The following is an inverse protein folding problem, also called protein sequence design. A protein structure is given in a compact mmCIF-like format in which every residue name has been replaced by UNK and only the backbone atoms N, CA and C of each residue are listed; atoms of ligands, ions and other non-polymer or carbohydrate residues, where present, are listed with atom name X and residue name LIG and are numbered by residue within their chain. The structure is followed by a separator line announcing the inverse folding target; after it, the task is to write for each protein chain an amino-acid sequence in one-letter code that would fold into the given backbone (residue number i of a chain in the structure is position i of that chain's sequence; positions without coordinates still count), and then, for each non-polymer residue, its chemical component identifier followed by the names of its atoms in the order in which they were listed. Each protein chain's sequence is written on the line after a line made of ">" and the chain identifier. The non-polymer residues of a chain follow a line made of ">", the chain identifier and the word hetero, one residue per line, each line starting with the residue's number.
data_IF_719939539195
#
_entry.id   IF_719939539195
#
_cell.length_a   1.000
_cell.length_b   1.000
_cell.length_c   1.000
_cell.angle_alpha   90.00
_cell.angle_beta   90.00
_cell.angle_gamma   90.00
#
_symmetry.space_group_name_H-M   'P 1'
#
loop_
_entity.id
_entity.type
_entity.pdbx_description
1 polymer ?
#
# COMPACT_ATOMS: atom_id res chain seq x y z
N UNK A 1 -3.59 -32.74 39.14
CA UNK A 1 -4.65 -33.38 39.49
C UNK A 1 -4.17 -34.99 39.74
N UNK A 2 -3.36 -35.16 40.79
CA UNK A 2 -2.34 -36.18 41.41
C UNK A 2 -2.66 -36.86 42.35
N UNK A 3 -4.17 -37.13 43.17
CA UNK A 3 -4.95 -37.62 44.42
C UNK A 3 -5.99 -38.76 43.84
N UNK A 4 -6.60 -38.84 42.78
CA UNK A 4 -7.77 -39.46 42.41
C UNK A 4 -7.21 -40.62 41.79
N UNK A 5 -6.21 -41.23 41.09
CA UNK A 5 -5.95 -42.11 40.62
C UNK A 5 -5.59 -43.77 41.32
N UNK A 6 -4.41 -43.42 43.02
CA UNK A 6 -4.04 -43.85 43.76
C UNK A 6 -5.45 -44.30 44.65
N UNK A 7 -6.47 -44.65 44.34
CA UNK A 7 -8.07 -45.45 44.96
C UNK A 7 -8.62 -46.17 44.74
N UNK A 8 -7.91 -46.83 43.19
CA UNK A 8 -8.41 -47.23 42.04
C UNK A 8 -7.94 -48.95 41.79
N UNK A 9 -6.99 -49.02 42.55
CA UNK A 9 -5.64 -49.79 42.33
C UNK A 9 -6.28 -51.02 43.46
N UNK A 10 -7.22 -51.26 44.15
CA UNK A 10 -7.13 -51.87 45.27
C UNK A 10 -8.06 -53.57 44.72
N UNK A 11 -9.09 -53.18 43.86
CA UNK A 11 -9.62 -54.41 43.63
C UNK A 11 -9.72 -55.21 42.27
N UNK A 12 -8.89 -56.16 42.53
CA UNK A 12 -8.82 -57.18 41.20
C UNK A 12 -9.45 -57.44 39.80
N UNK A 13 -10.94 -57.55 40.16
CA UNK A 13 -12.26 -57.07 40.13
C UNK A 13 -12.05 -56.01 38.23
N UNK A 14 -11.30 -54.78 38.60
CA UNK A 14 -11.73 -53.77 37.63
C UNK A 14 -10.33 -53.69 36.77
N UNK A 15 -9.10 -54.48 37.11
CA UNK A 15 -7.88 -54.57 35.48
C UNK A 15 -8.57 -55.05 34.66
N UNK A 16 -9.25 -55.75 34.04
CA UNK A 16 -9.78 -55.91 32.69
C UNK A 16 -10.36 -55.01 32.30
N UNK A 17 -11.18 -53.99 32.54
CA UNK A 17 -12.06 -52.80 32.10
C UNK A 17 -11.16 -51.82 32.26
N UNK A 18 -10.11 -51.24 32.82
CA UNK A 18 -9.03 -50.53 33.01
C UNK A 18 -7.86 -50.83 31.66
N UNK A 19 -8.12 -52.23 31.17
CA UNK A 19 -7.13 -52.15 29.98
C UNK A 19 -8.03 -52.48 28.45
N UNK A 20 -9.42 -52.38 28.59
CA UNK A 20 -10.19 -52.16 27.79
C UNK A 20 -10.24 -50.98 27.40
N UNK A 21 -10.60 -49.81 28.34
CA UNK A 21 -10.20 -48.53 28.50
C UNK A 21 -9.00 -47.47 27.78
N UNK A 22 -8.06 -48.60 28.02
CA UNK A 22 -6.82 -48.11 27.78
C UNK A 22 -6.66 -48.29 26.36
N UNK A 23 -7.21 -49.37 25.90
CA UNK A 23 -6.80 -49.86 24.30
C UNK A 23 -7.99 -49.10 23.46
N UNK A 24 -8.83 -48.48 24.09
CA UNK A 24 -9.42 -47.59 23.19
C UNK A 24 -9.39 -46.31 23.25
N UNK A 25 -8.74 -45.71 24.02
CA UNK A 25 -7.96 -44.77 24.05
C UNK A 25 -6.73 -44.85 23.21
N UNK A 26 -5.93 -45.70 23.13
CA UNK A 26 -4.83 -45.81 22.35
C UNK A 26 -5.62 -45.87 20.68
N UNK A 27 -6.88 -46.21 20.42
CA UNK A 27 -7.17 -46.30 18.97
C UNK A 27 -7.59 -45.20 18.43
N UNK A 28 -8.34 -44.68 19.76
CA UNK A 28 -9.10 -42.76 19.14
C UNK A 28 -7.63 -42.32 19.08
N UNK A 29 -6.03 -42.18 19.40
CA UNK A 29 -5.36 -41.29 19.57
C UNK A 29 -5.01 -41.84 18.23
N UNK A 30 -4.96 -43.06 17.41
CA UNK A 30 -4.52 -43.82 16.54
C UNK A 30 -4.91 -43.49 15.63
N UNK A 31 -6.03 -43.53 15.77
CA UNK A 31 -7.18 -43.05 14.99
C UNK A 31 -7.44 -40.92 14.35
N UNK A 32 -7.09 -40.48 15.12
CA UNK A 32 -6.86 -39.59 15.55
C UNK A 32 -5.71 -38.88 14.83
N UNK A 33 -4.40 -39.53 15.16
CA UNK A 33 -3.30 -39.56 14.32
C UNK A 33 -3.44 -39.60 12.86
N UNK A 34 -4.08 -40.66 12.25
CA UNK A 34 -4.42 -40.87 11.20
C UNK A 34 -5.53 -40.06 10.03
N UNK A 35 -6.29 -39.77 10.96
CA UNK A 35 -7.14 -38.89 10.62
C UNK A 35 -6.82 -37.14 10.64
N UNK A 36 -5.71 -36.91 11.49
CA UNK A 36 -5.00 -35.78 11.35
C UNK A 36 -4.03 -35.60 10.61
N UNK A 37 -3.46 -36.70 9.72
CA UNK A 37 -2.56 -36.42 8.58
C UNK A 37 -3.61 -35.93 7.29
N UNK A 38 -4.03 -34.87 7.89
CA UNK A 38 -4.58 -34.26 6.08
C UNK A 38 -3.35 -33.91 5.29
N UNK A 39 -3.17 -34.17 4.31
CA UNK A 39 -2.02 -33.23 3.54
C UNK A 39 -2.14 -31.97 3.60
N UNK A 40 -2.35 -31.48 4.53
CA UNK A 40 -1.46 -30.34 5.09
C UNK A 40 0.20 -29.88 4.35
N UNK A 41 0.15 -30.05 3.05
CA UNK A 41 0.82 -29.34 2.46
C UNK A 41 0.31 -27.72 2.23
N UNK A 42 1.92 -26.97 2.82
CA UNK A 42 1.24 -25.26 2.95
C UNK A 42 1.10 -25.19 1.60
N UNK A 43 0.23 -24.22 1.39
CA UNK A 43 0.19 -24.04 -0.08
C UNK A 43 0.83 -22.69 -0.20
N UNK A 44 2.06 -23.15 -0.33
CA UNK A 44 3.15 -22.04 -1.20
C UNK A 44 2.36 -21.70 -2.00
N UNK A 45 2.02 -20.92 -1.80
CA UNK A 45 1.65 -19.42 -3.18
C UNK A 45 2.85 -18.71 -3.39
N UNK A 46 3.42 -19.52 -4.16
CA UNK A 46 4.36 -18.49 -4.92
C UNK A 46 4.33 -17.26 -5.50
N UNK A 47 4.37 -16.37 -4.72
CA UNK A 47 3.93 -15.02 -4.84
C UNK A 47 5.15 -14.73 -6.44
N UNK A 48 4.41 -13.97 -7.00
CA UNK A 48 5.02 -13.62 -8.06
C UNK A 48 5.66 -12.61 -7.93
N UNK A 49 7.27 -12.81 -7.91
CA UNK A 49 8.09 -11.63 -7.48
C UNK A 49 8.08 -11.08 -9.13
N UNK A 50 7.62 -11.37 -10.01
CA UNK A 50 8.24 -10.63 -11.18
C UNK A 50 9.81 -10.99 -11.73
N UNK A 51 10.13 -10.16 -12.15
CA UNK A 51 11.97 -9.94 -11.88
C UNK A 51 12.44 -9.16 -10.87
N UNK A 52 11.66 -8.74 -9.78
CA UNK A 52 12.42 -7.72 -8.60
C UNK A 52 13.41 -8.54 -7.97
N UNK A 53 13.65 -9.49 -7.96
CA UNK A 53 14.94 -10.45 -6.97
C UNK A 53 16.37 -10.55 -7.80
N UNK A 54 16.14 -10.34 -9.25
CA UNK A 54 16.92 -10.35 -9.95
C UNK A 54 17.31 -9.31 -10.38
N UNK A 55 17.16 -8.14 -10.03
CA UNK A 55 17.12 -6.64 -10.49
C UNK A 55 17.63 -5.76 -8.63
N UNK A 56 17.33 -6.43 -7.88
CA UNK A 56 17.07 -5.94 -6.10
C UNK A 56 18.49 -5.63 -5.95
N UNK A 57 19.51 -5.89 -7.04
CA UNK A 57 20.82 -4.71 -6.29
C UNK A 57 21.16 -3.95 -7.55
N UNK A 58 19.65 -3.17 -8.05
CA UNK A 58 19.97 -2.03 -9.21
C UNK A 58 18.52 -1.21 -8.79
N UNK A 59 17.40 -1.81 -8.58
CA UNK A 59 16.49 -1.30 -8.30
C UNK A 59 15.54 -1.82 -7.08
N UNK A 60 14.82 -1.61 -6.04
CA UNK A 60 14.54 -1.93 -5.41
C UNK A 60 12.88 -0.82 -5.15
N UNK A 61 11.53 -1.85 -5.48
CA UNK A 61 10.37 -0.90 -5.19
C UNK A 61 9.70 -1.24 -3.97
N UNK A 62 9.39 -0.28 -3.28
CA UNK A 62 8.92 0.15 -1.86
C UNK A 62 7.47 -0.01 -2.00
N UNK A 63 6.78 0.45 -3.34
CA UNK A 63 5.34 0.62 -3.45
C UNK A 63 5.09 0.72 -5.29
N UNK A 64 4.32 -0.01 -5.46
CA UNK A 64 3.14 -1.47 -4.62
C UNK A 64 3.86 -2.36 -4.55
N UNK A 65 3.73 -3.34 -3.29
CA UNK A 65 4.11 -4.58 -3.28
C UNK A 65 3.80 -5.48 -4.65
N UNK A 66 4.54 -6.43 -4.47
CA UNK A 66 4.24 -7.40 -5.96
C UNK A 66 2.35 -8.23 -5.48
N UNK A 67 2.02 -7.96 -5.92
CA UNK A 67 0.60 -8.61 -6.42
C UNK A 67 -0.66 -7.79 -5.39
N UNK A 68 -0.04 -6.85 -5.12
CA UNK A 68 -0.66 -5.57 -4.59
C UNK A 68 -2.10 -5.10 -5.51
N UNK A 69 -3.06 -5.02 -4.62
CA UNK A 69 -4.17 -4.18 -4.89
C UNK A 69 -4.09 -2.84 -5.32
N UNK A 70 -4.03 -1.92 -6.75
CA UNK A 70 -3.76 -0.41 -6.80
C UNK A 70 -5.55 -0.18 -6.31
N UNK A 71 -5.04 0.47 -5.09
CA UNK A 71 -6.35 0.77 -4.35
C UNK A 71 -6.80 2.43 -4.88
N UNK A 72 -6.07 3.45 -6.03
CA UNK A 72 -5.95 4.76 -5.85
C UNK A 72 -5.71 5.36 -7.36
N UNK A 73 -6.07 6.11 -7.82
CA UNK A 73 -5.96 6.45 -9.12
C UNK A 73 -5.58 8.03 -8.89
N UNK A 74 -4.31 8.52 -9.22
CA UNK A 74 -2.85 8.13 -9.82
C UNK A 74 -2.67 6.83 -8.77
N UNK A 75 -1.99 6.28 -9.41
CA UNK A 75 -0.59 5.22 -8.60
C UNK A 75 0.57 5.90 -8.59
N UNK A 76 0.62 5.68 -7.00
CA UNK A 76 1.76 6.21 -6.10
C UNK A 76 3.09 4.88 -6.14
N UNK A 77 4.33 5.09 -6.92
CA UNK A 77 5.48 4.50 -7.24
C UNK A 77 6.32 4.89 -6.62
N UNK A 78 7.07 4.38 -5.23
CA UNK A 78 8.13 4.52 -4.41
C UNK A 78 9.13 3.45 -4.35
N UNK A 79 10.51 3.71 -4.38
CA UNK A 79 11.50 2.94 -4.39
C UNK A 79 12.97 3.47 -4.28
N UNK A 80 13.90 2.81 -4.32
CA UNK A 80 14.90 3.44 -4.71
C UNK A 80 15.91 2.65 -5.72
N UNK A 81 16.80 3.25 -6.65
CA UNK A 81 17.40 2.93 -7.43
C UNK A 81 18.97 2.94 -7.77
N UNK A 82 20.27 2.77 -8.42
CA UNK A 82 21.45 3.10 -8.01
C UNK A 82 22.06 3.50 -9.99
N UNK A 83 23.06 3.82 -9.43
CA UNK A 83 23.76 4.62 -10.68
C UNK A 83 23.39 4.26 -11.79
N UNK A 84 23.75 3.81 -13.22
CA UNK A 84 22.80 3.91 -14.35
C UNK A 84 21.38 4.02 -14.89
N UNK A 85 20.71 3.88 -13.78
CA UNK A 85 19.15 3.68 -13.64
C UNK A 85 18.17 4.83 -13.79
N UNK A 86 18.96 5.77 -13.60
CA UNK A 86 18.62 7.23 -13.98
C UNK A 86 19.13 8.14 -15.26
N UNK A 87 18.59 8.91 -15.93
CA UNK A 87 19.23 9.63 -16.71
C UNK A 87 18.62 10.98 -16.52
N UNK A 88 19.07 12.06 -16.62
CA UNK A 88 18.45 13.48 -16.09
C UNK A 88 17.51 13.55 -14.72
N UNK A 89 18.06 12.65 -13.88
CA UNK A 89 17.20 12.49 -12.30
C UNK A 89 15.83 11.75 -12.43
N UNK A 90 15.89 10.75 -13.99
CA UNK A 90 14.31 10.44 -13.83
C UNK A 90 14.58 9.16 -15.18
N UNK A 91 13.09 8.37 -15.08
CA UNK A 91 13.02 7.23 -15.71
C UNK A 91 11.79 6.83 -16.18
N UNK A 92 11.50 5.95 -17.16
CA UNK A 92 10.08 5.53 -17.33
C UNK A 92 9.78 4.53 -16.55
N UNK A 93 8.22 4.80 -16.56
CA UNK A 93 7.24 4.02 -15.24
C UNK A 93 5.83 3.67 -17.00
N UNK A 94 5.56 2.40 -16.62
CA UNK A 94 3.86 2.01 -17.04
C UNK A 94 3.53 0.88 -16.58
N UNK A 95 2.04 0.75 -16.68
CA UNK A 95 1.29 -0.45 -16.39
C UNK A 95 0.79 -0.56 -17.56
N UNK A 96 1.02 -2.44 -17.65
CA UNK A 96 -0.21 -3.15 -18.45
C UNK A 96 -0.93 -3.63 -17.78
N UNK A 97 -2.07 -4.35 -18.79
CA UNK A 97 -3.52 -5.13 -18.51
C UNK A 97 -2.75 -6.51 -18.87
N UNK A 98 -3.42 -7.37 -18.04
CA UNK A 98 -3.19 -9.20 -18.59
C UNK A 98 -3.07 -9.41 -20.19
N UNK A 99 -3.06 -8.70 -21.16
CA UNK A 99 -3.23 -8.59 -22.48
C UNK A 99 -1.85 -8.45 -22.75
N UNK A 100 -1.15 -7.58 -21.97
CA UNK A 100 -0.34 -6.60 -22.13
C UNK A 100 -0.66 -5.32 -22.76
N UNK A 101 -1.61 -4.78 -22.76
CA UNK A 101 -1.94 -3.63 -23.24
C UNK A 101 -1.49 -2.38 -22.25
N UNK A 102 -1.10 -1.18 -22.84
CA UNK A 102 -0.57 -0.24 -22.39
C UNK A 102 -1.90 0.66 -21.73
N UNK A 103 -1.86 0.39 -20.28
CA UNK A 103 -3.19 0.96 -19.30
C UNK A 103 -2.56 2.49 -18.60
N UNK A 104 -1.39 2.71 -18.47
CA UNK A 104 -1.01 4.29 -18.15
C UNK A 104 0.40 4.14 -18.09
N UNK A 105 1.07 4.96 -17.96
CA UNK A 105 2.43 5.75 -18.31
C UNK A 105 2.84 6.98 -17.32
N UNK A 106 4.32 7.08 -17.14
CA UNK A 106 4.48 8.60 -15.92
C UNK A 106 6.18 8.43 -15.97
N UNK A 107 6.67 9.17 -15.18
CA UNK A 107 8.13 8.90 -15.35
C UNK A 107 8.55 8.91 -13.39
N UNK A 108 9.45 8.43 -13.33
CA UNK A 108 10.09 8.31 -11.66
C UNK A 108 11.06 9.17 -11.66
N UNK A 109 10.96 9.74 -10.86
CA UNK A 109 11.91 10.98 -10.25
C UNK A 109 12.82 10.62 -9.51
N UNK A 110 14.56 10.72 -9.15
CA UNK A 110 14.95 11.06 -8.14
C UNK A 110 14.44 11.93 -7.41
N UNK A 111 14.75 11.83 -5.60
CA UNK A 111 14.40 12.27 -4.54
C UNK A 111 15.37 12.87 -3.56
N UNK A 112 17.11 12.56 -4.20
CA UNK A 112 18.69 13.10 -3.70
C UNK A 112 19.07 13.36 -5.03
N UNK A 113 20.46 13.16 -4.80
CA UNK A 113 21.47 13.27 -5.63
C UNK A 113 21.45 11.75 -6.59
N UNK A 114 21.29 12.05 -7.86
CA UNK A 114 21.52 10.80 -8.92
C UNK A 114 22.46 10.51 -8.78
N UNK A 115 23.48 11.41 -9.72
CA UNK A 115 24.99 11.30 -9.82
C UNK A 115 25.78 10.37 -8.77
N UNK A 116 25.27 9.57 -8.24
CA UNK A 116 26.04 8.45 -7.44
C UNK A 116 25.97 6.76 -7.72
N UNK A 117 26.70 6.17 -7.44
CA UNK A 117 26.60 4.52 -7.28
C UNK A 117 25.61 3.82 -6.60
N UNK A 118 25.25 4.91 -5.55
CA UNK A 118 24.70 4.16 -3.89
C UNK A 118 22.62 4.36 -4.18
N UNK A 119 22.39 3.90 -3.21
CA UNK A 119 20.87 3.33 -3.86
C UNK A 119 20.53 5.66 -3.55
N UNK A 120 19.37 5.89 -4.40
CA UNK A 120 18.87 7.26 -4.41
C UNK A 120 17.02 6.98 -4.25
N UNK A 121 16.52 7.31 -3.96
CA UNK A 121 15.25 7.44 -3.49
C UNK A 121 14.16 7.74 -4.75
N UNK A 122 13.56 6.92 -5.28
CA UNK A 122 12.39 8.13 -6.44
C UNK A 122 11.23 7.85 -5.93
N UNK A 123 10.30 8.67 -6.76
CA UNK A 123 9.07 8.78 -6.84
C UNK A 123 8.35 8.61 -8.14
N UNK A 124 7.17 7.90 -8.52
CA UNK A 124 6.40 8.86 -9.66
C UNK A 124 5.16 8.25 -9.71
N UNK A 125 4.49 9.03 -10.56
CA UNK A 125 2.63 9.15 -10.62
C UNK A 125 2.66 8.64 -11.74
N UNK A 126 1.75 7.19 -12.28
CA UNK A 126 1.26 6.67 -12.95
C UNK A 126 -0.70 6.68 -13.58
N UNK A 127 -1.16 7.89 -13.87
CA UNK A 127 -2.70 7.70 -13.77
C UNK A 127 -2.89 6.66 -14.94
N UNK A 128 -4.22 5.54 -14.71
CA UNK A 128 -4.54 4.91 -15.18
C UNK A 128 -6.02 5.34 -16.21
N UNK A 129 -6.12 4.88 -17.35
CA UNK A 129 -7.05 5.12 -18.07
C UNK A 129 -8.25 4.15 -18.15
N UNK A 130 -7.94 3.05 -17.87
CA UNK A 130 -8.58 1.55 -17.63
C UNK A 130 -8.95 1.16 -16.38
N UNK A 131 -9.26 2.06 -15.20
CA UNK A 131 -8.96 1.39 -14.24
C UNK A 131 -10.23 1.29 -13.64
N UNK A 132 -10.67 -0.32 -13.21
CA UNK A 132 -11.87 -0.93 -13.13
C UNK A 132 -12.43 -1.14 -14.29
N UNK A 133 -11.68 -1.36 -15.16
CA UNK A 133 -12.25 -1.76 -16.28
C UNK A 133 -13.04 -2.92 -16.98
N UNK A 134 -12.88 -3.86 -16.09
CA UNK A 134 -12.93 -5.38 -15.85
C UNK A 134 -14.35 -6.03 -14.99
N UNK A 135 -15.27 -6.47 -14.91
CA UNK A 135 -15.85 -7.49 -14.37
C UNK A 135 -15.55 -8.13 -13.01
N UNK A 136 -14.23 -8.71 -13.13
CA UNK A 136 -13.53 -9.46 -12.12
C UNK A 136 -12.12 -8.45 -12.25
N UNK A 137 -11.39 -8.70 -10.75
CA UNK A 137 -9.92 -8.42 -10.65
C UNK A 137 -9.36 -8.68 -11.72
N UNK A 138 -8.39 -8.00 -12.18
CA UNK A 138 -7.26 -9.07 -13.11
C UNK A 138 -5.83 -8.56 -12.93
N UNK A 139 -5.17 -9.17 -13.41
CA UNK A 139 -3.37 -9.05 -13.05
C UNK A 139 -3.05 -8.05 -13.72
N UNK A 140 -2.49 -6.78 -13.71
CA UNK A 140 -1.51 -6.20 -14.45
C UNK A 140 -0.13 -6.34 -14.38
N UNK A 141 0.50 -5.72 -15.09
CA UNK A 141 2.28 -5.49 -14.78
C UNK A 141 2.91 -3.88 -14.59
N UNK A 142 3.15 -3.98 -13.57
CA UNK A 142 4.24 -2.01 -13.35
C UNK A 142 5.48 -2.57 -13.56
N UNK A 143 6.06 -2.07 -14.71
CA UNK A 143 7.09 -2.08 -15.57
C UNK A 143 8.11 -0.44 -14.98
N UNK A 144 9.35 -1.05 -14.41
CA UNK A 144 10.14 0.32 -14.58
C UNK A 144 11.14 0.02 -15.30
N UNK A 145 11.36 1.60 -16.37
CA UNK A 145 12.56 0.95 -17.65
C UNK A 145 13.86 1.55 -17.17
N UNK A 146 14.68 0.82 -17.56
CA UNK A 146 16.38 1.90 -17.22
C UNK A 146 16.35 2.78 -18.29
N UNK A 147 16.48 4.26 -18.29
CA UNK A 147 16.42 5.33 -19.36
C UNK A 147 17.56 4.59 -20.26
N UNK A 148 17.25 4.65 -21.58
CA UNK A 148 17.65 4.31 -22.52
C UNK A 148 17.97 5.64 -23.53
N UNK A 149 18.28 7.06 -23.83
CA UNK A 149 18.58 7.57 -24.43
C UNK A 149 19.16 7.13 -26.10
N UNK A 150 19.94 6.23 -26.24
CA UNK A 150 20.62 5.96 -27.25
C UNK A 150 19.81 5.01 -27.76
N UNK A 151 18.12 4.34 -27.54
CA UNK A 151 17.89 3.48 -28.05
C UNK A 151 18.05 1.75 -28.72
N UNK A 152 19.43 2.02 -27.75
CA UNK A 152 20.42 0.26 -28.16
C UNK A 152 20.29 -0.81 -27.38
N UNK A 153 19.22 -1.92 -27.72
CA UNK A 153 18.40 -3.59 -26.80
C UNK A 153 19.80 -3.39 -26.11
N UNK A 154 21.39 -3.16 -26.51
CA UNK A 154 22.18 -3.69 -24.78
C UNK A 154 22.17 -2.62 -23.58
N UNK A 155 21.67 -1.40 -24.07
CA UNK A 155 21.34 -0.42 -23.16
C UNK A 155 20.16 -0.88 -22.29
N UNK A 156 18.91 -1.31 -23.05
CA UNK A 156 17.75 -1.58 -22.87
C UNK A 156 18.00 -2.55 -21.18
N UNK A 157 17.24 -2.26 -20.20
CA UNK A 157 17.00 -2.91 -18.79
C UNK A 157 15.38 -2.61 -18.23
N UNK A 158 15.05 -3.65 -17.57
CA UNK A 158 13.65 -3.36 -17.12
C UNK A 158 13.33 -3.88 -15.71
N UNK A 159 12.65 -3.67 -14.29
CA UNK A 159 12.09 -4.34 -13.39
C UNK A 159 10.86 -4.03 -13.62
N UNK A 160 10.15 -5.11 -13.37
CA UNK A 160 8.68 -5.17 -13.03
C UNK A 160 8.20 -6.22 -12.19
N UNK A 161 7.28 -6.17 -11.45
CA UNK A 161 6.39 -6.93 -10.41
C UNK A 161 4.90 -6.92 -11.09
N UNK A 162 4.10 -8.05 -10.71
CA UNK A 162 3.39 -8.45 -11.10
C UNK A 162 1.71 -6.87 -10.19
N UNK A 163 0.73 -6.36 -10.22
CA UNK A 163 -0.37 -5.84 -9.59
C UNK A 163 -1.29 -6.41 -9.79
N UNK A 164 -1.99 -6.24 -8.83
CA UNK A 164 -3.93 -6.42 -8.91
C UNK A 164 -4.33 -5.42 -9.41
N UNK A 165 -5.36 -5.44 -10.48
CA UNK A 165 -6.77 -4.18 -10.84
C UNK A 165 -7.67 -4.48 -10.25
N UNK A 166 -8.54 -3.66 -9.83
CA UNK A 166 -9.70 -3.75 -9.25
C UNK A 166 -10.80 -4.08 -10.15
N UNK A 167 -11.35 -4.92 -9.84
CA UNK A 167 -12.92 -4.69 -10.73
C UNK A 167 -14.04 -4.15 -10.98
N UNK A 168 -14.58 -3.76 -12.09
CA UNK A 168 -15.61 -2.03 -11.98
C UNK A 168 -16.46 -2.01 -10.57
N UNK A 169 -16.94 -3.45 -10.51
CA UNK A 169 -17.94 -3.51 -8.99
C UNK A 169 -17.18 -2.77 -7.95
N UNK A 170 -15.38 -2.80 -7.93
CA UNK A 170 -14.95 -1.97 -6.72
C UNK A 170 -14.37 -0.68 -7.05
N UNK A 171 -14.70 -0.12 -8.00
CA UNK A 171 -14.17 1.48 -8.17
C UNK A 171 -15.24 2.18 -8.14
N UNK A 172 -15.16 3.11 -7.27
CA UNK A 172 -15.98 4.51 -7.29
C UNK A 172 -15.22 5.95 -7.51
N UNK A 173 -15.96 6.84 -7.16
CA UNK A 173 -15.47 8.28 -7.07
C UNK A 173 -15.65 8.61 -6.10
N UNK A 174 -14.81 9.63 -5.60
CA UNK A 174 -14.70 10.11 -4.43
C UNK A 174 -13.90 11.26 -4.42
N UNK A 175 -13.95 12.66 -3.48
CA UNK A 175 -12.93 13.83 -3.82
C UNK A 175 -11.32 13.58 -2.92
N UNK A 176 -10.75 14.30 -3.27
CA UNK A 176 -9.09 14.89 -2.69
C UNK A 176 -9.57 16.35 -2.47
N UNK A 177 -8.95 16.86 -1.58
CA UNK A 177 -9.28 18.42 -1.41
C UNK A 177 -7.55 18.33 -1.68
N UNK A 178 -7.37 19.62 -2.92
CA UNK A 178 -5.70 20.33 -3.20
C UNK A 178 -6.20 21.60 -3.17
N UNK A 179 -5.24 22.65 -3.14
CA UNK A 179 -4.98 24.00 -2.93
C UNK A 179 -4.88 24.00 -4.61
N UNK A 180 -6.03 25.41 -4.90
CA UNK A 180 -5.71 25.80 -6.64
C UNK A 180 -4.75 26.85 -6.24
N UNK A 181 -4.21 26.62 -7.48
CA UNK A 181 -2.70 28.09 -7.56
C UNK A 181 -3.45 29.65 -7.34
N UNK A 182 -4.66 29.85 -8.51
CA UNK A 182 -5.49 30.83 -8.09
C UNK A 182 -5.47 31.81 -6.82
N UNK A 183 -5.47 30.70 -5.33
CA UNK A 183 -5.86 31.02 -4.24
C UNK A 183 -4.70 32.13 -3.36
N UNK A 184 -5.24 32.71 -2.85
CA UNK A 184 -3.90 34.21 -2.45
C UNK A 184 -3.47 33.55 -1.09
N UNK A 185 -2.08 33.31 -1.44
CA UNK A 185 -1.22 32.93 -0.85
C UNK A 185 -1.25 33.02 0.85
N UNK A 186 -2.34 33.89 1.34
CA UNK A 186 -3.14 34.49 3.04
C UNK A 186 -4.46 33.78 2.94
N UNK A 187 -4.56 32.97 2.31
CA UNK A 187 -6.17 31.56 2.63
C UNK A 187 -5.53 30.35 2.43
N UNK A 188 -4.62 30.13 3.42
CA UNK A 188 -4.20 28.77 3.62
C UNK A 188 -5.18 27.72 4.03
N UNK A 189 -6.08 27.81 4.08
CA UNK A 189 -7.18 26.89 5.15
C UNK A 189 -8.35 26.42 3.27
N UNK A 190 -8.26 27.14 2.65
CA UNK A 190 -9.20 27.33 1.19
C UNK A 190 -8.30 26.12 0.47
N UNK A 191 -9.52 25.13 0.18
CA UNK A 191 -9.28 24.01 -0.53
C UNK A 191 -10.21 23.43 -1.72
N UNK A 192 -10.11 22.90 -2.74
CA UNK A 192 -11.20 22.72 -3.83
C UNK A 192 -11.25 20.90 -3.89
N UNK A 193 -12.11 20.72 -3.95
CA UNK A 193 -12.30 19.21 -4.51
C UNK A 193 -12.39 18.98 -5.58
N UNK A 194 -11.46 17.78 -5.70
CA UNK A 194 -10.74 17.20 -7.05
C UNK A 194 -11.13 15.54 -7.42
N UNK A 195 -11.75 14.73 -8.23
CA UNK A 195 -12.99 13.69 -7.97
C UNK A 195 -11.52 13.02 -8.72
N UNK A 196 -11.59 11.90 -7.62
CA UNK A 196 -10.31 10.72 -8.24
C UNK A 196 -11.14 9.12 -8.22
N UNK A 197 -11.18 7.95 -9.11
CA UNK A 197 -11.55 6.78 -9.24
C UNK A 197 -10.31 6.58 -7.89
N UNK A 198 -11.20 5.31 -7.12
CA UNK A 198 -10.69 4.67 -5.97
C UNK A 198 -11.38 2.99 -6.11
N UNK A 199 -10.70 1.93 -5.55
CA UNK A 199 -10.76 0.93 -5.16
C UNK A 199 -11.65 0.88 -3.70
N UNK A 200 -12.75 0.30 -3.32
CA UNK A 200 -13.71 0.80 -2.55
C UNK A 200 -13.86 -0.30 -2.03
N UNK A 201 -14.00 -1.46 -2.02
CA UNK A 201 -14.03 -2.97 -1.14
C UNK A 201 -13.66 -2.96 -0.10
N UNK A 202 -12.47 -2.54 0.66
CA UNK A 202 -12.31 -2.58 1.89
C UNK A 202 -12.97 -1.22 3.00
N UNK A 203 -12.46 -0.39 2.34
CA UNK A 203 -12.67 1.06 2.61
C UNK A 203 -12.61 2.14 1.88
N UNK A 204 -13.12 3.14 1.70
CA UNK A 204 -13.27 4.48 0.50
C UNK A 204 -11.96 4.80 0.85
N UNK A 205 -11.98 5.66 2.84
CA UNK A 205 -11.18 6.43 2.72
C UNK A 205 -9.64 6.16 2.95
N UNK A 206 -9.13 5.33 3.04
CA UNK A 206 -7.85 5.12 2.92
C UNK A 206 -7.00 5.31 1.82
N UNK A 207 -7.86 4.40 0.62
CA UNK A 207 -7.31 4.60 -1.07
C UNK A 207 -7.23 6.34 -1.54
N UNK A 208 -8.65 6.90 -0.67
CA UNK A 208 -8.85 8.63 -0.96
C UNK A 208 -7.53 8.96 -0.56
N UNK A 209 -7.44 9.14 0.99
CA UNK A 209 -5.90 9.52 1.71
C UNK A 209 -4.43 9.07 0.90
N UNK A 210 -4.31 8.07 0.35
CA UNK A 210 -3.48 7.32 -0.85
C UNK A 210 -3.59 8.04 -2.14
N UNK A 211 -4.72 8.44 -2.63
CA UNK A 211 -4.89 9.18 -3.82
C UNK A 211 -4.41 10.65 -3.15
N UNK A 212 -4.76 11.43 -2.26
CA UNK A 212 -4.81 12.85 -1.80
C UNK A 212 -3.01 12.75 -1.82
N UNK A 213 -2.01 11.71 -0.75
CA UNK A 213 -0.53 12.00 -0.83
C UNK A 213 0.21 11.80 -2.25
N UNK A 214 -0.63 11.70 -3.42
CA UNK A 214 -0.15 11.01 -4.44
C UNK A 214 -0.25 12.72 -4.93
N UNK A 215 -0.94 13.46 -4.69
CA UNK A 215 -0.74 15.19 -4.88
C UNK A 215 -1.83 15.08 -6.46
N UNK A 216 -1.98 16.14 -7.11
CA UNK A 216 -2.24 16.06 -8.47
C UNK A 216 -1.78 15.59 -9.23
N UNK A 217 -2.56 15.22 -10.46
CA UNK A 217 -2.05 14.16 -11.50
C UNK A 217 -1.65 15.28 -12.71
N UNK A 218 -0.89 14.15 -13.41
CA UNK A 218 -0.26 15.54 -14.67
C UNK A 218 -1.25 16.60 -15.15
N UNK A 219 -2.61 16.27 -15.37
CA UNK A 219 -3.71 16.36 -16.24
C UNK A 219 -3.98 17.37 -15.16
N UNK A 220 -3.77 17.70 -13.99
CA UNK A 220 -4.78 18.78 -13.45
C UNK A 220 -3.60 20.17 -13.09
N UNK A 221 -3.37 20.80 -13.36
CA UNK A 221 -2.80 21.83 -13.72
C UNK A 221 -3.49 22.91 -13.49
N UNK A 222 -2.84 23.63 -12.44
CA UNK A 222 -3.78 24.78 -11.81
C UNK A 222 -3.78 24.15 -10.44
N UNK A 223 -3.56 22.98 -9.66
CA UNK A 223 -3.58 22.41 -8.41
C UNK A 223 -1.97 22.27 -7.91
N UNK A 224 -1.99 22.69 -6.56
CA UNK A 224 -1.41 22.29 -5.67
C UNK A 224 -1.12 21.63 -4.36
N UNK A 225 -0.33 20.59 -3.46
CA UNK A 225 -0.20 20.33 -2.94
C UNK A 225 0.90 20.38 -1.37
N UNK A 226 0.46 20.56 -0.27
CA UNK A 226 1.24 21.01 0.71
C UNK A 226 1.63 19.61 1.49
N UNK A 227 0.45 18.43 0.79
CA UNK A 227 1.33 17.07 1.45
C UNK A 227 2.20 16.61 0.58
N UNK A 228 3.52 16.50 0.91
CA UNK A 228 4.38 15.30 0.52
C UNK A 228 4.18 14.19 -0.32
N UNK A 229 4.89 13.98 -1.72
CA UNK A 229 4.11 12.56 -2.30
C UNK A 229 5.00 11.64 -1.39
N UNK A 230 6.26 11.81 -0.93
CA UNK A 230 7.09 10.94 -0.05
C UNK A 230 6.55 10.32 1.79
N UNK A 231 5.16 10.46 1.52
CA UNK A 231 4.86 10.82 3.05
C UNK A 231 3.64 9.64 2.82
N UNK A 232 4.20 8.61 3.96
CA UNK A 232 3.19 7.08 3.82
C UNK A 232 2.40 7.10 5.03
N UNK A 233 1.39 6.70 3.96
CA UNK A 233 -0.05 6.39 5.54
C UNK A 233 0.51 5.26 6.12
N UNK A 234 1.01 5.13 7.39
CA UNK A 234 1.41 4.15 8.39
C UNK A 234 -0.09 3.33 8.18
N UNK A 235 -1.34 4.10 9.03
CA UNK A 235 -2.52 3.55 9.27
C UNK A 235 -3.40 4.79 9.37
N UNK A 236 -4.93 3.86 8.97
CA UNK A 236 -6.02 4.76 9.11
C UNK A 236 -7.23 3.53 9.87
N UNK A 237 -7.43 4.17 10.90
CA UNK A 237 -8.41 3.42 11.77
C UNK A 237 -9.79 4.77 11.82
N UNK A 238 -11.00 4.15 11.66
CA UNK A 238 -11.95 5.03 12.15
C UNK A 238 -12.62 4.23 13.24
N UNK A 239 -12.58 4.92 13.85
CA UNK A 239 -13.27 4.19 15.44
C UNK A 239 -14.38 5.20 16.41
N UNK A 240 -15.52 4.98 16.46
CA UNK A 240 -16.29 6.22 17.39
C UNK A 240 -16.77 7.39 16.10
N UNK A 241 -16.46 7.24 15.20
CA UNK A 241 -16.67 8.59 14.21
C UNK A 241 -15.52 9.42 13.91
N UNK A 242 -14.48 8.95 14.69
CA UNK A 242 -12.90 9.57 14.33
C UNK A 242 -11.75 9.18 13.93
N UNK A 243 -11.25 9.42 12.51
CA UNK A 243 -10.43 8.98 11.53
C UNK A 243 -9.26 9.08 12.61
N UNK A 244 -8.34 8.23 12.64
CA UNK A 244 -7.09 8.30 13.39
C UNK A 244 -6.07 7.62 11.98
N UNK A 245 -5.20 9.71 10.98
CA UNK A 245 -4.29 8.70 10.29
C UNK A 245 -3.27 9.21 10.94
N UNK A 246 -2.44 7.74 10.86
CA UNK A 246 -0.87 8.23 10.83
C UNK A 246 -0.07 7.64 9.85
N UNK A 247 1.05 9.13 9.83
CA UNK A 247 1.57 9.23 8.59
C UNK A 247 2.88 9.30 9.39
N UNK A 248 3.90 9.04 7.82
CA UNK A 248 5.55 9.01 8.33
C UNK A 248 5.75 10.31 8.87
N UNK A 249 7.52 10.63 9.45
CA UNK A 249 8.22 11.34 9.66
C UNK A 249 7.90 12.53 8.27
N UNK A 250 8.04 12.36 6.88
CA UNK A 250 8.21 12.89 5.46
C UNK A 250 7.20 13.74 5.75
N UNK A 251 6.12 13.91 6.19
CA UNK A 251 5.04 15.07 6.32
C UNK A 251 5.22 16.09 7.22
N UNK A 252 6.22 16.11 8.37
CA UNK A 252 6.56 17.30 8.57
C UNK A 252 8.15 17.60 8.10
N UNK A 253 8.67 17.13 7.74
CA UNK A 253 9.88 17.69 7.05
C UNK A 253 9.85 19.19 6.16
N UNK A 254 10.95 19.46 6.86
CA UNK A 254 11.01 20.80 5.98
C UNK A 254 9.83 21.93 5.75
N UNK A 255 8.66 21.60 6.77
CA UNK A 255 7.18 21.92 6.88
C UNK A 255 7.93 23.56 7.75
N UNK A 256 7.78 24.75 7.54
CA UNK A 256 7.69 25.97 8.27
C UNK A 256 6.68 26.82 7.65
N UNK A 257 6.56 27.48 9.10
CA UNK A 257 5.47 28.75 8.78
C UNK A 257 4.28 27.80 8.83
N UNK A 258 3.19 29.28 9.88
CA UNK A 258 2.07 28.37 9.94
C UNK A 258 0.77 28.19 8.95
N UNK A 259 1.09 28.68 7.24
CA UNK A 259 0.11 28.75 5.99
C UNK A 259 0.34 27.07 5.78
N UNK A 260 1.73 26.54 5.57
CA UNK A 260 2.18 25.52 5.16
C UNK A 260 1.38 24.39 5.65
N UNK A 261 1.72 24.79 7.48
CA UNK A 261 0.86 23.67 8.59
C UNK A 261 -0.34 23.44 8.24
N UNK A 262 -1.43 25.10 8.34
CA UNK A 262 -2.88 25.16 7.96
C UNK A 262 -3.14 24.50 6.72
N UNK A 263 -2.14 24.75 5.49
CA UNK A 263 -3.00 23.87 3.93
C UNK A 263 -3.07 22.74 4.20
N UNK A 264 -1.73 21.84 5.13
CA UNK A 264 -1.68 20.19 4.78
C UNK A 264 -2.93 19.81 5.95
N UNK A 265 -3.29 20.48 6.60
CA UNK A 265 -3.92 19.77 7.69
C UNK A 265 -5.45 19.98 6.69
N UNK A 266 -5.59 20.97 6.56
CA UNK A 266 -7.24 21.36 5.54
C UNK A 266 -7.32 20.65 4.67
N UNK A 267 -6.02 20.25 3.81
CA UNK A 267 -6.38 18.90 2.66
C UNK A 267 -6.55 17.68 3.77
N UNK A 268 -6.20 17.41 4.18
CA UNK A 268 -6.12 15.83 5.04
C UNK A 268 -7.60 15.88 5.60
N UNK A 269 -7.63 17.12 6.52
CA UNK A 269 -9.19 17.34 7.27
C UNK A 269 -10.67 17.41 6.02
N UNK A 270 -9.98 18.10 5.16
CA UNK A 270 -11.41 17.91 4.43
C UNK A 270 -11.45 17.03 3.94
N UNK A 271 -10.25 16.05 3.35
CA UNK A 271 -10.39 14.77 2.52
C UNK A 271 -11.53 14.12 3.67
N UNK A 272 -10.61 13.81 5.04
CA UNK A 272 -11.76 12.83 5.68
C UNK A 272 -12.83 13.04 6.55
N UNK A 273 -13.06 14.06 6.30
CA UNK A 273 -14.67 14.70 6.83
C UNK A 273 -15.63 14.74 5.56
N UNK A 274 -15.33 14.59 4.48
CA UNK A 274 -16.12 13.99 3.56
C UNK A 274 -17.05 13.48 3.71
N UNK A 275 -16.55 12.19 4.82
CA UNK A 275 -17.26 10.84 4.69
C UNK A 275 -18.37 10.97 5.53
N UNK A 276 -19.77 10.74 5.96
CA UNK A 276 -20.92 11.03 6.43
C UNK A 276 -20.70 10.45 7.77
N UNK A 277 -19.80 9.37 7.87
CA UNK A 277 -19.46 8.69 9.25
C UNK A 277 -18.31 8.96 9.91
N UNK A 278 -17.59 10.03 9.41
CA UNK A 278 -16.30 10.64 9.89
C UNK A 278 -16.90 12.20 10.59
N UNK A 279 -16.58 12.37 11.79
CA UNK A 279 -17.04 13.43 12.65
C UNK A 279 -15.88 14.13 13.15
N UNK A 280 -14.85 13.43 13.33
CA UNK A 280 -13.71 13.76 13.75
C UNK A 280 -12.75 13.42 12.74
N UNK A 281 -11.33 14.03 13.06
CA UNK A 281 -10.07 13.40 12.37
C UNK A 281 -9.19 14.39 13.42
N UNK A 282 -8.01 12.74 13.77
CA UNK A 282 -6.80 12.93 14.53
C UNK A 282 -5.66 12.93 13.57
N UNK A 283 -4.83 13.70 13.16
CA UNK A 283 -3.60 13.78 12.19
C UNK A 283 -2.72 13.34 13.41
N UNK A 284 -1.71 11.80 13.15
CA UNK A 284 -0.78 11.53 14.31
C UNK A 284 0.61 11.46 12.69
N UNK A 285 1.94 11.80 13.79
CA UNK A 285 3.04 11.60 12.48
C UNK A 285 3.99 10.26 13.65
N UNK A 286 4.10 8.94 12.96
CA UNK A 286 4.65 8.24 14.26
C UNK A 286 3.95 7.90 15.53
N UNK A 287 2.76 7.91 15.41
CA UNK A 287 2.32 7.91 17.17
C UNK A 287 2.47 9.56 17.24
N UNK A 288 2.95 10.24 17.06
CA UNK A 288 2.87 11.37 17.59
C UNK A 288 1.54 12.72 17.24
N UNK A 289 1.20 13.45 18.18
CA UNK A 289 -0.22 13.90 18.20
C UNK A 289 -0.74 15.11 18.24
N UNK A 290 0.02 15.85 19.34
CA UNK A 290 0.35 16.79 19.98
C UNK A 290 1.33 18.06 19.46
N UNK A 291 2.57 17.41 19.33
CA UNK A 291 3.41 18.44 19.02
C UNK A 291 4.36 17.88 17.18
N UNK A 292 3.06 18.08 16.37
CA UNK A 292 3.30 17.73 15.05
C UNK A 292 2.80 19.06 14.13
N UNK A 293 3.32 18.96 13.00
CA UNK A 293 3.08 20.39 12.33
C UNK A 293 2.76 21.50 13.03
N UNK A 294 3.61 21.94 13.46
CA UNK A 294 4.09 22.88 14.22
C UNK A 294 4.42 24.61 13.34
N UNK A 295 3.81 25.31 13.67
CA UNK A 295 4.60 26.70 12.89
C UNK A 295 5.25 27.18 13.05
#
# INVERSE_FOLDING_TARGET
>A
MDFVILIFMKDKKYSGVVFIVAIVIIIIIILAFVLGKGDGSPATTNLDLGNTEEKQDLIQVDSPKPGELITSNPLHIAGKARGNWFFEASFPIKVLDENGKLIGQGIATAQDDWMTTDFVPFEGLIRLTEYGGSETRTTGKLILERDNPSGLPENADQVWLPTTLPSKSEVATTNIFLVAEEYPMTDCERVTAVTRNIATKESPAKPTILALIAGPASDEEGFTTGVRTNTKLNSLEIREAVAYADFSKELEVGVAGSCLVTSIRSQIMRTLLQFPTVKGVVISIEGRDKDILQP
#
